data_IF_400771440615
#
_entry.id   IF_400771440615
#
_cell.length_a   1.000
_cell.length_b   1.000
_cell.length_c   1.000
_cell.angle_alpha   90.00
_cell.angle_beta   90.00
_cell.angle_gamma   90.00
#
_symmetry.space_group_name_H-M   'P 1'
#
loop_
_entity.id
_entity.type
_entity.pdbx_description
1 polymer ?
#
# COMPACT_ATOMS: atom_id res chain seq x y z
N UNK A 1 -11.87 2.14 -8.29
CA UNK A 1 -10.80 0.58 -7.75
C UNK A 1 -10.20 0.00 -8.54
N UNK A 2 -9.50 -1.12 -8.80
CA UNK A 2 -8.63 -1.76 -10.04
C UNK A 2 -9.44 -2.93 -10.28
N UNK A 3 -9.94 -3.04 -11.82
CA UNK A 3 -10.60 -4.15 -11.99
C UNK A 3 -10.06 -5.46 -12.43
N UNK A 4 -8.38 -5.35 -12.99
CA UNK A 4 -7.65 -6.26 -13.21
C UNK A 4 -6.73 -6.79 -11.55
N UNK A 5 -7.14 -8.25 -12.33
CA UNK A 5 -6.26 -8.93 -11.38
C UNK A 5 -4.69 -8.94 -11.45
N UNK A 6 -3.61 -8.38 -10.22
CA UNK A 6 -2.41 -8.39 -11.19
C UNK A 6 -1.80 -8.69 -9.55
N UNK A 7 -0.48 -9.30 -9.70
CA UNK A 7 0.27 -9.73 -8.90
C UNK A 7 0.92 -8.44 -7.90
N UNK A 8 1.16 -8.76 -6.64
CA UNK A 8 1.58 -7.33 -6.06
C UNK A 8 3.16 -7.35 -6.35
N UNK A 9 3.95 -8.70 -6.34
CA UNK A 9 5.36 -8.40 -6.72
C UNK A 9 5.80 -7.79 -8.35
N UNK A 10 4.91 -7.56 -9.05
CA UNK A 10 4.90 -6.87 -9.97
C UNK A 10 4.85 -5.40 -10.48
N UNK A 11 3.51 -4.82 -9.58
CA UNK A 11 3.48 -3.82 -9.48
C UNK A 11 3.28 -2.79 -8.02
N UNK A 12 4.67 -3.37 -7.96
CA UNK A 12 5.30 -2.36 -6.61
C UNK A 12 5.18 -0.99 -6.54
N UNK A 13 4.82 0.12 -7.44
CA UNK A 13 4.78 1.16 -7.76
C UNK A 13 3.31 1.71 -7.63
N UNK A 14 2.22 0.69 -7.48
CA UNK A 14 0.80 0.84 -7.20
C UNK A 14 0.55 1.31 -5.84
N UNK A 15 -0.28 1.65 -5.50
CA UNK A 15 -0.36 2.16 -3.70
C UNK A 15 -1.76 0.86 -2.98
N UNK A 16 -1.57 0.91 -1.47
CA UNK A 16 -2.49 0.25 -1.19
C UNK A 16 -3.21 1.01 -0.15
N UNK A 17 -4.42 0.67 0.00
CA UNK A 17 -5.71 2.01 1.10
C UNK A 17 -5.97 1.21 2.10
N UNK A 18 -5.43 1.29 2.95
CA UNK A 18 -6.50 0.40 4.44
C UNK A 18 -6.06 -1.32 4.78
N UNK A 19 -4.63 -1.32 4.18
CA UNK A 19 -4.41 -2.76 3.67
C UNK A 19 -5.77 -3.74 2.99
N UNK A 20 -6.54 -3.17 2.26
CA UNK A 20 -7.81 -4.09 1.85
C UNK A 20 -7.87 -3.22 0.48
N UNK A 21 -7.29 -2.16 -0.45
CA UNK A 21 -7.54 -2.05 -1.41
C UNK A 21 -6.11 -1.83 -2.34
N UNK A 22 -6.13 -2.03 -3.42
CA UNK A 22 -5.01 -2.20 -4.01
C UNK A 22 -5.09 -1.55 -5.59
N UNK A 23 -4.19 -0.40 -5.76
CA UNK A 23 -4.61 -0.18 -7.01
C UNK A 23 -2.80 -0.09 -7.93
N UNK A 24 -3.02 -0.92 -9.26
CA UNK A 24 -1.77 -1.44 -9.72
C UNK A 24 -1.48 0.29 -10.24
N UNK A 25 0.02 0.24 -10.77
CA UNK A 25 0.32 0.88 -11.44
C UNK A 25 -0.20 1.98 -12.33
N UNK A 26 -0.84 0.97 -13.63
CA UNK A 26 -1.65 1.85 -14.36
C UNK A 26 -2.87 2.39 -14.08
N UNK A 27 -3.50 2.32 -12.90
CA UNK A 27 -4.29 2.86 -12.57
C UNK A 27 -4.55 4.36 -11.77
N UNK A 28 -3.40 4.08 -11.16
CA UNK A 28 -2.09 5.18 -10.70
C UNK A 28 -2.17 6.00 -11.40
N UNK A 29 -1.67 5.51 -12.75
CA UNK A 29 -1.00 6.97 -13.32
C UNK A 29 -2.38 7.85 -14.36
N UNK A 30 -3.30 6.55 -14.92
CA UNK A 30 -4.29 7.01 -15.40
C UNK A 30 -5.63 7.60 -14.71
N UNK A 31 -5.11 7.77 -12.74
CA UNK A 31 -6.23 8.67 -11.95
C UNK A 31 -5.59 9.98 -11.72
N UNK A 32 -6.31 11.14 -11.88
CA UNK A 32 -5.77 11.96 -11.49
C UNK A 32 -5.70 11.97 -9.67
N UNK A 33 -4.45 12.20 -9.28
CA UNK A 33 -4.16 12.86 -8.13
C UNK A 33 -5.11 12.89 -7.13
N UNK A 34 -6.13 14.27 -7.45
CA UNK A 34 -7.22 14.35 -6.59
C UNK A 34 -8.13 13.53 -6.22
N UNK A 35 -8.63 12.28 -7.13
CA UNK A 35 -9.35 11.50 -7.01
C UNK A 35 -8.70 10.43 -6.06
N UNK A 36 -7.01 9.86 -6.57
CA UNK A 36 -6.86 9.16 -5.40
C UNK A 36 -6.53 9.60 -4.24
N UNK A 37 -6.41 11.09 -3.75
CA UNK A 37 -6.72 12.23 -2.23
C UNK A 37 -8.02 11.79 -1.73
N UNK A 38 -9.30 11.46 -2.93
CA UNK A 38 -10.78 11.45 -2.59
C UNK A 38 -10.82 10.15 -1.88
N UNK A 39 -10.53 8.77 -2.61
CA UNK A 39 -9.96 7.83 -1.52
C UNK A 39 -9.68 7.33 -0.29
N UNK A 40 -8.47 8.63 -0.56
CA UNK A 40 -8.27 8.19 1.45
C UNK A 40 -8.60 9.03 2.45
N UNK A 41 -9.31 10.17 1.97
CA UNK A 41 -10.59 10.92 2.36
C UNK A 41 -11.97 10.67 3.25
N UNK A 42 -12.82 9.14 2.44
CA UNK A 42 -13.82 8.93 2.98
C UNK A 42 -14.03 8.01 3.67
N UNK A 43 -12.34 7.85 3.87
CA UNK A 43 -12.53 7.08 5.50
C UNK A 43 -12.05 7.46 7.01
N UNK A 44 -13.32 7.71 7.90
CA UNK A 44 -13.00 8.78 8.84
C UNK A 44 -11.89 8.57 9.95
N UNK A 45 -10.78 8.38 9.41
CA UNK A 45 -9.74 7.87 10.23
C UNK A 45 -8.61 8.79 9.98
N UNK A 46 -7.94 9.46 10.61
CA UNK A 46 -6.95 10.70 10.51
C UNK A 46 -5.23 10.02 9.68
N UNK A 47 -5.42 8.53 9.59
CA UNK A 47 -4.20 7.87 9.21
C UNK A 47 -4.51 6.72 8.60
N UNK A 48 -5.37 6.98 7.25
CA UNK A 48 -5.57 6.12 6.13
C UNK A 48 -4.31 6.69 5.31
N UNK A 49 -3.62 6.84 5.26
CA UNK A 49 -2.00 7.11 4.16
C UNK A 49 -2.28 6.16 3.30
N UNK A 50 -2.12 6.18 1.82
CA UNK A 50 -1.70 5.44 0.86
C UNK A 50 -0.49 5.15 0.58
N UNK A 51 -0.29 3.57 1.14
CA UNK A 51 1.33 3.49 0.93
C UNK A 51 1.91 2.91 -0.59
N UNK A 52 2.87 2.75 -1.14
CA UNK A 52 3.45 1.82 -2.01
C UNK A 52 3.28 0.48 -1.62
N UNK A 53 2.83 -0.20 -2.84
CA UNK A 53 2.37 -1.71 -2.71
C UNK A 53 4.34 -2.79 -2.41
N UNK A 54 5.03 -1.77 -3.08
CA UNK A 54 6.29 -2.40 -2.13
C UNK A 54 6.85 -1.99 -0.74
N UNK A 55 6.42 -0.97 0.09
CA UNK A 55 6.38 -0.62 1.40
C UNK A 55 5.21 -1.86 2.04
N UNK A 56 4.07 -1.95 1.63
CA UNK A 56 3.63 -2.60 2.70
C UNK A 56 4.09 -4.01 2.43
N UNK A 57 4.41 -4.48 1.46
CA UNK A 57 4.81 -6.27 1.23
C UNK A 57 6.35 -5.85 2.26
N UNK A 58 7.06 -4.93 2.16
CA UNK A 58 7.85 -4.99 3.16
C UNK A 58 7.59 -5.32 4.92
N UNK A 59 6.17 -4.19 5.08
CA UNK A 59 5.69 -4.14 6.47
C UNK A 59 4.76 -5.71 6.79
N UNK A 60 4.49 -6.79 5.56
CA UNK A 60 3.75 -7.51 5.97
C UNK A 60 4.69 -8.64 6.42
N UNK A 61 5.72 -8.64 4.98
CA UNK A 61 7.12 -9.65 5.85
C UNK A 61 8.14 -9.53 7.07
N UNK A 62 7.46 -8.58 7.70
CA UNK A 62 8.26 -7.86 9.07
C UNK A 62 7.44 -8.23 9.92
N UNK A 63 6.04 -7.92 9.93
CA UNK A 63 5.05 -8.40 10.82
C UNK A 63 5.19 -9.75 11.34
N UNK A 64 5.95 -10.65 10.67
CA UNK A 64 5.93 -12.19 11.80
C UNK A 64 7.65 -12.29 12.55
N UNK A 65 8.12 -11.12 12.09
CA UNK A 65 10.04 -11.03 12.68
C UNK A 65 9.94 -10.57 13.67
N UNK A 66 10.27 -11.42 14.56
CA UNK A 66 10.68 -10.55 16.08
C UNK A 66 11.40 -9.59 15.88
N UNK A 67 11.43 -8.19 16.41
CA UNK A 67 12.09 -7.17 16.01
C UNK A 67 13.46 -7.25 16.48
N UNK A 68 14.75 -7.33 16.15
CA UNK A 68 15.90 -7.58 15.95
C UNK A 68 16.56 -7.33 17.48
N UNK A 69 16.74 -8.88 18.10
CA UNK A 69 16.98 -8.93 19.45
C UNK A 69 18.44 -8.53 19.67
N UNK A 70 18.78 -7.57 19.64
CA UNK A 70 20.01 -6.84 19.66
C UNK A 70 20.98 -7.75 20.25
N UNK A 71 21.66 -8.70 19.65
CA UNK A 71 22.85 -9.33 20.36
C UNK A 71 23.81 -8.71 21.14
N UNK A 72 23.99 -8.67 22.23
CA UNK A 72 25.08 -7.93 23.27
C UNK A 72 26.10 -8.97 22.84
N UNK A 73 27.00 -7.91 21.83
CA UNK A 73 28.52 -8.39 22.39
C UNK A 73 28.75 -7.59 23.07
#
# INVERSE_FOLDING_TARGET
MCKHKFHLQEHQCGLVFDDKFFICEDCRTNTPEQEIMGWSQSTMRQSTSAMPISLWLIQEQNKNKPPFSKRKE
#
